data_IF_771939468373
#
_entry.id   IF_771939468373
#
_cell.length_a   1.000
_cell.length_b   1.000
_cell.length_c   1.000
_cell.angle_alpha   90.00
_cell.angle_beta   90.00
_cell.angle_gamma   90.00
#
_symmetry.space_group_name_H-M   'P 1'
#
loop_
_entity.id
_entity.type
_entity.pdbx_description
1 polymer ?
#
# COMPACT_ATOMS: atom_id res chain seq x y z
N UNK A 1 -4.38 9.65 20.38
CA UNK A 1 -5.39 8.73 19.32
C UNK A 1 -6.78 10.05 19.84
N UNK A 2 -6.63 10.94 20.88
CA UNK A 2 -7.63 12.03 20.44
C UNK A 2 -7.11 12.91 19.46
N UNK A 3 -5.86 13.08 18.48
CA UNK A 3 -5.60 14.15 17.22
C UNK A 3 -6.38 13.63 16.40
N UNK A 4 -6.07 12.06 15.65
CA UNK A 4 -6.48 11.46 14.82
C UNK A 4 -7.96 11.46 15.11
N UNK A 5 -8.50 11.13 15.74
CA UNK A 5 -10.16 11.38 16.06
C UNK A 5 -10.53 12.62 15.58
N UNK A 6 -10.25 14.41 16.07
CA UNK A 6 -10.44 15.18 16.23
C UNK A 6 -10.14 16.08 14.74
N UNK A 7 -9.55 15.23 13.77
CA UNK A 7 -8.74 15.60 12.49
C UNK A 7 -9.98 15.07 11.77
N UNK A 8 -10.23 13.77 12.08
CA UNK A 8 -11.10 12.61 11.54
C UNK A 8 -12.83 13.71 11.22
N UNK A 9 -13.26 14.07 12.18
CA UNK A 9 -14.41 14.84 12.47
C UNK A 9 -14.05 15.92 12.18
N UNK A 10 -13.33 17.15 12.03
CA UNK A 10 -13.15 17.97 11.27
C UNK A 10 -13.99 17.97 9.57
N UNK A 11 -12.70 17.01 9.26
CA UNK A 11 -12.69 16.90 7.60
C UNK A 11 -14.15 16.02 7.65
N UNK A 12 -14.62 15.52 8.27
CA UNK A 12 -15.96 14.93 7.94
C UNK A 12 -17.00 16.02 7.98
N UNK A 13 -17.07 16.78 9.09
CA UNK A 13 -18.26 18.03 9.26
C UNK A 13 -17.63 18.78 7.82
N UNK A 14 -16.75 19.09 7.39
CA UNK A 14 -16.20 19.91 6.00
C UNK A 14 -16.87 19.38 4.93
N UNK A 15 -17.02 17.95 4.80
CA UNK A 15 -17.22 16.99 3.60
C UNK A 15 -18.91 17.11 3.24
N UNK A 16 -19.69 17.73 4.14
CA UNK A 16 -21.02 17.35 4.47
C UNK A 16 -21.31 18.80 4.08
N UNK A 17 -20.82 19.62 4.57
CA UNK A 17 -20.80 21.28 3.53
C UNK A 17 -20.88 21.36 2.33
N UNK A 18 -19.65 21.26 2.28
CA UNK A 18 -18.80 21.14 1.00
C UNK A 18 -17.99 19.96 0.42
N UNK A 19 -18.37 18.54 0.02
CA UNK A 19 -17.56 18.01 -1.01
C UNK A 19 -16.54 17.99 -1.72
N UNK A 20 -15.31 17.76 -0.74
CA UNK A 20 -13.64 18.00 -1.27
C UNK A 20 -13.26 17.56 -1.98
N UNK A 21 -13.63 15.53 -1.43
CA UNK A 21 -12.90 14.36 -1.74
C UNK A 21 -12.56 14.09 -3.25
N UNK A 22 -13.57 14.99 -4.43
CA UNK A 22 -13.08 14.66 -5.92
C UNK A 22 -12.32 15.86 -6.51
N UNK A 23 -11.87 16.79 -5.63
CA UNK A 23 -10.59 18.05 -5.31
C UNK A 23 -9.62 17.00 -5.03
N UNK A 24 -9.25 16.31 -4.29
CA UNK A 24 -8.03 15.88 -3.47
C UNK A 24 -7.09 15.41 -4.17
N UNK A 25 -6.30 15.70 -4.48
CA UNK A 25 -5.10 14.61 -4.99
C UNK A 25 -4.37 13.94 -3.97
N UNK A 26 -4.06 12.99 -4.14
CA UNK A 26 -3.12 12.39 -3.09
C UNK A 26 -1.79 11.87 -3.94
N UNK A 27 -0.74 11.49 -3.24
CA UNK A 27 0.59 11.12 -3.50
C UNK A 27 0.64 10.59 -2.42
N UNK A 28 1.45 9.37 -2.75
CA UNK A 28 2.72 8.28 -1.67
C UNK A 28 4.00 7.30 -2.63
N UNK A 29 4.98 7.37 -1.61
CA UNK A 29 5.99 6.84 -2.00
C UNK A 29 6.10 5.42 -1.41
N UNK A 30 6.48 4.34 -2.56
CA UNK A 30 6.48 2.90 -2.29
C UNK A 30 7.87 2.62 -2.85
N UNK A 31 8.58 1.48 -1.64
CA UNK A 31 9.21 1.23 -2.49
C UNK A 31 9.18 -0.38 -3.13
N UNK A 32 9.64 -0.69 -4.43
CA UNK A 32 8.87 -1.70 -5.23
C UNK A 32 10.34 -2.49 -5.44
N UNK A 33 10.35 -3.69 -5.72
CA UNK A 33 11.56 -4.81 -5.37
C UNK A 33 11.38 -5.19 -6.76
N UNK A 34 12.12 -5.72 -7.70
CA UNK A 34 12.02 -6.31 -9.15
C UNK A 34 11.55 -7.30 -8.81
N UNK A 35 12.52 -8.30 -8.10
CA UNK A 35 11.83 -9.89 -7.72
C UNK A 35 10.79 -9.65 -6.34
N UNK A 36 9.64 -9.28 -6.66
CA UNK A 36 8.69 -9.73 -5.28
C UNK A 36 8.75 -11.16 -5.40
N UNK A 37 9.34 -11.99 -4.73
CA UNK A 37 9.03 -13.45 -4.15
C UNK A 37 7.75 -13.11 -3.50
N UNK A 38 6.36 -13.65 -3.80
CA UNK A 38 5.30 -13.94 -3.20
C UNK A 38 5.79 -14.98 -2.99
N UNK A 39 5.96 -15.65 -1.61
CA UNK A 39 5.70 -17.02 -0.96
C UNK A 39 4.62 -17.56 -0.93
N UNK A 40 4.40 -18.33 -2.29
CA UNK A 40 3.16 -18.90 -2.46
C UNK A 40 3.06 -19.93 -1.61
N UNK A 41 1.32 -19.58 -0.62
CA UNK A 41 1.59 -20.82 -0.05
C UNK A 41 0.90 -21.78 -0.51
N UNK A 42 2.32 -22.65 -0.61
CA UNK A 42 2.08 -24.20 -0.35
C UNK A 42 1.75 -25.12 0.54
N UNK A 43 0.09 -25.85 -0.04
CA UNK A 43 -0.11 -26.71 1.00
C UNK A 43 0.82 -28.17 0.41
N UNK A 44 1.02 -28.40 1.53
CA UNK A 44 2.15 -29.38 1.54
C UNK A 44 0.97 -31.09 2.06
N UNK A 45 1.09 -31.97 1.56
CA UNK A 45 0.39 -33.07 2.19
C UNK A 45 0.98 -33.53 3.64
N UNK A 46 0.16 -34.59 4.24
CA UNK A 46 1.03 -34.75 5.56
C UNK A 46 2.06 -35.66 5.74
N UNK A 47 3.41 -35.22 6.18
CA UNK A 47 3.90 -36.46 5.69
C UNK A 47 5.54 -36.10 4.95
N UNK A 48 5.16 -35.15 3.70
CA UNK A 48 6.00 -34.24 2.90
C UNK A 48 6.59 -33.10 3.48
N UNK A 49 7.85 -32.86 2.66
CA UNK A 49 8.49 -32.20 3.12
C UNK A 49 8.09 -30.83 2.21
N UNK A 50 7.66 -29.46 3.23
CA UNK A 50 7.54 -28.83 2.68
C UNK A 50 8.73 -27.75 1.46
N UNK A 51 8.31 -27.86 0.36
CA UNK A 51 9.29 -27.00 -0.18
C UNK A 51 9.95 -25.94 0.32
N UNK A 52 10.99 -25.48 0.34
CA UNK A 52 11.82 -24.46 0.84
C UNK A 52 12.24 -23.21 0.23
N UNK A 53 10.96 -22.37 0.02
CA UNK A 53 11.53 -21.25 -0.67
C UNK A 53 12.72 -20.16 0.02
N UNK A 54 13.96 -20.13 -0.86
CA UNK A 54 14.68 -19.06 -0.17
C UNK A 54 14.44 -18.14 0.13
N UNK A 55 14.89 -17.43 0.93
CA UNK A 55 14.39 -16.33 1.94
C UNK A 55 15.21 -15.25 0.56
N UNK A 56 14.86 -13.91 0.71
CA UNK A 56 15.42 -12.74 -0.22
C UNK A 56 16.94 -12.29 0.89
N UNK A 57 17.75 -12.29 -0.15
CA UNK A 57 19.00 -11.41 0.50
C UNK A 57 18.39 -10.26 0.28
N UNK A 58 18.72 -9.01 1.59
CA UNK A 58 18.78 -7.92 1.85
C UNK A 58 18.98 -7.18 0.30
N UNK A 59 19.63 -7.32 -0.54
CA UNK A 59 20.33 -6.65 -1.49
C UNK A 59 19.38 -7.20 -2.81
N UNK A 60 18.04 -7.06 -2.91
CA UNK A 60 17.07 -6.93 -3.76
C UNK A 60 17.13 -5.40 -4.64
N UNK A 61 17.20 -5.86 -5.81
CA UNK A 61 17.11 -4.32 -6.56
C UNK A 61 15.69 -3.52 -6.47
N UNK A 62 15.94 -2.50 -5.53
CA UNK A 62 14.40 -1.86 -5.00
C UNK A 62 14.46 -0.63 -6.32
N UNK A 63 13.32 0.17 -6.41
CA UNK A 63 13.16 1.19 -7.00
C UNK A 63 11.72 1.96 -5.99
N UNK A 64 12.51 3.03 -5.88
CA UNK A 64 11.27 3.91 -4.91
C UNK A 64 10.49 4.65 -6.19
N UNK A 65 8.86 4.30 -5.83
CA UNK A 65 7.67 4.48 -7.02
C UNK A 65 7.03 5.77 -6.48
N UNK A 66 7.23 7.25 -6.75
CA UNK A 66 6.34 7.70 -6.40
C UNK A 66 5.45 8.19 -7.33
N UNK A 67 4.39 8.09 -6.58
CA UNK A 67 2.49 7.99 -7.01
C UNK A 67 1.74 9.25 -7.11
N UNK A 68 1.47 10.08 -7.99
CA UNK A 68 -0.09 10.96 -7.31
C UNK A 68 -0.98 10.36 -8.59
N UNK A 69 -2.22 10.80 -7.59
CA UNK A 69 -3.39 10.05 -8.34
C UNK A 69 -4.64 10.77 -7.61
N UNK A 70 -6.03 10.97 -8.57
CA UNK A 70 -6.84 11.39 -7.96
C UNK A 70 -8.00 11.05 -8.01
N UNK A 71 -9.33 11.31 -8.01
CA UNK A 71 -10.66 10.46 -7.92
C UNK A 71 -11.21 9.74 -9.39
N UNK A 72 -10.22 10.36 -10.47
CA UNK A 72 -10.28 9.97 -11.78
C UNK A 72 -8.74 8.99 -12.37
N UNK A 73 -8.01 8.82 -11.52
CA UNK A 73 -6.95 8.12 -11.68
C UNK A 73 -5.68 8.44 -11.72
N UNK A 74 -4.66 8.06 -11.91
CA UNK A 74 -2.96 7.93 -11.88
C UNK A 74 -2.42 9.95 -12.54
N UNK A 75 -2.01 10.64 -11.86
CA UNK A 75 -1.26 11.89 -12.54
C UNK A 75 -0.23 11.35 -13.10
N UNK A 76 0.48 11.24 -11.97
CA UNK A 76 2.40 11.01 -12.00
C UNK A 76 2.44 9.35 -11.24
#
# INVERSE_FOLDING_TARGET
MTDRISICEALAKRHEIDPFLKWMVTGDEKWVTYDSVVRKRLWSNCGEAAKRVAKQGLTARKVLLYIWWDWKGIIY
#
